data_IF_723790981800
#
_entry.id   IF_723790981800
#
_cell.length_a   1.000
_cell.length_b   1.000
_cell.length_c   1.000
_cell.angle_alpha   90.00
_cell.angle_beta   90.00
_cell.angle_gamma   90.00
#
_symmetry.space_group_name_H-M   'P 1'
#
loop_
_entity.id
_entity.type
_entity.pdbx_description
1 polymer ?
#
# COMPACT_ATOMS: atom_id res chain seq x y z
N UNK A 1 -6.82 28.11 7.62
CA UNK A 1 -7.83 27.35 6.93
C UNK A 1 -8.56 25.88 7.12
N UNK A 2 -9.07 25.79 7.22
CA UNK A 2 -9.45 24.00 7.99
C UNK A 2 -8.21 23.28 8.97
N UNK A 3 -8.67 23.57 9.93
CA UNK A 3 -8.12 22.65 11.40
C UNK A 3 -9.34 21.67 11.42
N UNK A 4 -9.53 20.74 10.34
CA UNK A 4 -10.34 19.76 10.93
C UNK A 4 -9.37 18.69 11.42
N UNK A 5 -9.66 18.65 12.58
CA UNK A 5 -8.45 17.68 13.38
C UNK A 5 -9.17 16.31 13.00
N UNK A 6 -7.95 15.56 12.35
CA UNK A 6 -8.19 14.30 12.16
C UNK A 6 -8.43 13.09 13.45
N UNK A 7 -10.13 13.69 13.47
CA UNK A 7 -11.12 12.80 14.32
C UNK A 7 -10.61 11.49 14.39
N UNK A 8 -10.18 10.61 15.07
CA UNK A 8 -10.19 9.22 15.27
C UNK A 8 -11.59 8.77 16.24
N UNK A 9 -12.06 7.92 15.68
CA UNK A 9 -13.28 6.99 17.22
C UNK A 9 -12.81 5.61 17.40
N UNK A 10 -12.87 5.34 18.22
CA UNK A 10 -13.12 3.60 18.49
C UNK A 10 -14.29 3.35 18.30
N UNK A 11 -14.08 2.01 17.23
CA UNK A 11 -15.53 1.52 16.91
C UNK A 11 -15.49 -0.07 17.57
N UNK A 12 -16.43 -0.77 18.21
CA UNK A 12 -16.50 -2.54 18.57
C UNK A 12 -17.21 -3.00 17.54
N UNK A 13 -16.34 -4.47 17.06
CA UNK A 13 -16.49 -5.05 15.56
C UNK A 13 -17.06 -6.08 16.15
N UNK A 14 -17.71 -7.50 15.53
CA UNK A 14 -17.90 -8.74 15.96
C UNK A 14 -16.10 -9.23 15.87
N UNK A 15 -15.49 -8.81 14.70
CA UNK A 15 -14.20 -8.93 14.75
C UNK A 15 -12.89 -8.33 16.19
N UNK A 16 -13.22 -7.00 16.40
CA UNK A 16 -12.80 -6.67 17.54
C UNK A 16 -13.14 -5.01 17.68
N UNK A 17 -11.94 -4.64 18.42
CA UNK A 17 -11.78 -2.83 18.84
C UNK A 17 -11.15 -2.40 17.61
N UNK A 18 -11.88 -1.63 16.49
CA UNK A 18 -10.98 -0.75 15.42
C UNK A 18 -10.89 0.82 15.80
N UNK A 19 -10.16 1.36 15.47
CA UNK A 19 -9.73 2.90 15.28
C UNK A 19 -9.54 3.36 14.00
N UNK A 20 -11.31 3.92 14.02
CA UNK A 20 -11.38 4.11 12.69
C UNK A 20 -11.62 6.12 12.51
N UNK A 21 -11.14 6.69 11.02
CA UNK A 21 -11.46 8.38 11.30
C UNK A 21 -13.18 8.40 11.94
N UNK A 22 -12.95 9.71 11.91
CA UNK A 22 -14.64 10.03 12.52
C UNK A 22 -15.69 10.00 10.95
N UNK A 23 -14.73 10.98 9.99
CA UNK A 23 -15.37 11.35 8.79
C UNK A 23 -14.74 10.24 7.34
N UNK A 24 -15.53 9.09 6.90
CA UNK A 24 -14.62 8.73 5.56
C UNK A 24 -13.94 8.82 4.93
N UNK A 25 -14.59 10.53 4.44
CA UNK A 25 -13.42 11.15 3.41
C UNK A 25 -11.99 11.24 3.95
N UNK A 26 -11.59 10.96 5.35
CA UNK A 26 -10.01 10.88 6.06
C UNK A 26 -9.93 9.86 5.83
N UNK A 27 -10.62 8.39 5.07
CA UNK A 27 -9.51 7.43 5.21
C UNK A 27 -8.48 7.08 4.67
N UNK A 28 -7.66 6.42 4.71
CA UNK A 28 -6.09 6.54 4.44
C UNK A 28 -6.80 5.10 3.44
N UNK A 29 -5.95 5.55 1.81
CA UNK A 29 -6.28 4.58 0.92
C UNK A 29 -5.86 3.69 1.15
N UNK A 30 -4.68 2.83 1.47
CA UNK A 30 -4.32 2.05 2.43
C UNK A 30 -4.95 0.81 3.23
N UNK A 31 -6.40 1.64 3.60
CA UNK A 31 -7.16 0.85 4.59
C UNK A 31 -7.96 0.22 3.75
N UNK A 32 -8.82 -1.22 4.09
CA UNK A 32 -9.38 -1.75 3.90
C UNK A 32 -10.75 -1.65 4.54
N UNK A 33 -12.16 -2.25 4.00
CA UNK A 33 -12.96 -2.95 4.76
C UNK A 33 -13.62 -4.21 5.43
N UNK A 34 -13.74 -4.36 6.66
CA UNK A 34 -14.08 -5.49 7.26
C UNK A 34 -15.02 -6.33 6.74
N UNK A 35 -14.71 -7.87 6.52
CA UNK A 35 -15.01 -8.95 6.08
C UNK A 35 -16.42 -9.25 6.47
N UNK A 36 -17.21 -9.52 5.35
CA UNK A 36 -18.77 -9.98 5.82
C UNK A 36 -18.29 -11.68 6.25
N UNK A 37 -18.72 -11.90 7.82
CA UNK A 37 -18.28 -13.03 8.50
C UNK A 37 -19.23 -14.16 7.71
N UNK A 38 -18.68 -15.27 6.96
CA UNK A 38 -19.90 -16.43 6.40
C UNK A 38 -20.77 -17.05 7.91
N UNK A 39 -22.01 -17.17 7.51
CA UNK A 39 -23.09 -16.89 8.73
C UNK A 39 -23.05 -18.75 8.92
N UNK A 40 -22.71 -18.75 10.33
CA UNK A 40 -22.91 -19.82 11.08
C UNK A 40 -23.41 -21.08 10.51
N UNK A 41 -24.73 -20.83 9.92
CA UNK A 41 -25.64 -22.20 9.41
C UNK A 41 -25.06 -22.65 7.91
N UNK A 42 -24.16 -21.35 6.88
CA UNK A 42 -23.67 -21.99 6.34
C UNK A 42 -22.58 -22.48 6.05
N UNK A 43 -22.04 -22.61 7.51
CA UNK A 43 -20.67 -23.38 7.11
C UNK A 43 -20.16 -24.19 8.16
N UNK A 44 -21.27 -25.86 8.07
CA UNK A 44 -21.33 -27.21 8.71
C UNK A 44 -19.65 -27.52 9.11
N UNK A 45 -18.60 -27.11 7.82
CA UNK A 45 -17.58 -28.08 7.64
C UNK A 45 -16.24 -26.41 7.64
N UNK A 46 -14.95 -26.85 8.32
CA UNK A 46 -14.26 -26.11 8.29
C UNK A 46 -13.43 -25.96 6.66
N UNK A 47 -13.29 -24.25 6.16
CA UNK A 47 -12.95 -24.30 4.70
C UNK A 47 -11.84 -24.16 4.35
N UNK A 48 -10.90 -24.94 5.02
CA UNK A 48 -9.68 -25.29 4.75
C UNK A 48 -9.21 -27.17 4.96
N UNK A 49 -10.01 -27.61 5.82
CA UNK A 49 -9.14 -28.90 6.13
C UNK A 49 -10.87 -29.60 6.09
N UNK A 50 -12.18 -29.20 6.05
CA UNK A 50 -13.13 -30.06 5.75
C UNK A 50 -13.89 -30.73 6.83
N UNK A 51 -13.13 -30.45 8.09
CA UNK A 51 -13.37 -31.18 9.30
C UNK A 51 -14.63 -30.42 9.73
N UNK A 52 -15.77 -31.80 9.96
CA UNK A 52 -17.17 -31.53 10.62
C UNK A 52 -16.73 -30.57 12.07
N UNK A 53 -17.94 -29.57 11.96
CA UNK A 53 -18.16 -29.05 13.47
C UNK A 53 -19.27 -30.18 13.80
N UNK A 54 -18.95 -29.69 15.57
CA UNK A 54 -19.61 -30.53 16.25
C UNK A 54 -19.28 -29.55 17.74
N UNK A 55 -19.42 -30.51 19.00
CA UNK A 55 -19.45 -29.71 20.19
C UNK A 55 -18.12 -30.05 20.41
N UNK A 56 -17.26 -30.18 20.14
CA UNK A 56 -15.75 -30.88 20.04
C UNK A 56 -15.32 -29.29 19.67
N UNK A 57 -15.48 -29.33 18.09
CA UNK A 57 -15.04 -28.61 17.15
C UNK A 57 -15.58 -27.48 16.51
N UNK A 58 -15.41 -26.24 17.43
CA UNK A 58 -15.97 -25.00 17.47
C UNK A 58 -15.67 -24.31 15.82
N UNK A 59 -16.28 -23.28 15.72
CA UNK A 59 -16.32 -22.24 14.75
C UNK A 59 -15.54 -21.37 15.25
N UNK A 60 -14.99 -20.89 14.07
CA UNK A 60 -13.83 -19.44 14.01
C UNK A 60 -13.70 -18.92 12.79
N UNK A 61 -14.21 -17.12 13.22
CA UNK A 61 -13.66 -16.60 11.18
C UNK A 61 -13.01 -15.91 11.38
N UNK A 62 -11.82 -16.33 10.34
CA UNK A 62 -10.63 -14.88 9.90
C UNK A 62 -11.55 -14.04 9.93
N UNK A 63 -10.38 -13.21 11.06
CA UNK A 63 -10.98 -11.54 10.78
C UNK A 63 -10.44 -10.72 9.73
N UNK A 64 -9.55 -11.50 8.62
CA UNK A 64 -9.14 -10.84 7.12
C UNK A 64 -10.08 -11.38 6.18
N UNK A 65 -10.51 -12.27 6.08
CA UNK A 65 -11.31 -12.91 5.07
C UNK A 65 -12.61 -13.26 5.73
N UNK A 66 -13.09 -13.42 6.62
CA UNK A 66 -14.43 -13.58 7.11
C UNK A 66 -14.82 -14.78 6.50
N UNK A 67 -14.11 -15.90 6.74
CA UNK A 67 -14.18 -17.41 6.22
C UNK A 67 -14.20 -18.30 7.53
N UNK A 68 -14.83 -19.32 7.70
CA UNK A 68 -14.74 -19.75 9.22
C UNK A 68 -14.06 -21.63 9.12
N UNK A 69 -13.46 -21.09 10.09
CA UNK A 69 -12.08 -22.50 10.08
C UNK A 69 -12.57 -23.40 12.07
N UNK A 70 -11.99 -24.32 11.65
CA UNK A 70 -11.87 -24.71 13.30
C UNK A 70 -10.53 -23.87 13.66
N UNK A 71 -10.36 -24.75 15.19
CA UNK A 71 -9.18 -23.55 16.07
C UNK A 71 -7.56 -24.20 15.49
N UNK A 72 -7.10 -25.33 14.54
CA UNK A 72 -6.35 -25.51 14.25
C UNK A 72 -5.35 -25.10 12.50
N UNK A 73 -7.02 -24.63 12.16
CA UNK A 73 -6.38 -23.82 10.82
C UNK A 73 -6.72 -22.34 10.71
N UNK A 74 -7.20 -21.92 11.81
CA UNK A 74 -7.57 -20.40 12.68
C UNK A 74 -6.48 -20.26 13.99
N UNK A 75 -5.48 -20.56 14.49
CA UNK A 75 -5.09 -20.45 15.97
C UNK A 75 -4.23 -19.16 15.75
N UNK A 76 -3.43 -18.30 14.85
CA UNK A 76 -2.78 -17.45 15.31
C UNK A 76 -3.46 -15.99 14.99
N UNK A 77 -2.87 -15.04 16.13
CA UNK A 77 -3.35 -13.71 16.38
C UNK A 77 -2.11 -13.23 15.62
N UNK A 78 -2.83 -12.01 14.62
CA UNK A 78 -1.76 -10.93 13.84
C UNK A 78 -2.45 -9.55 13.92
N UNK A 79 -1.67 -8.93 13.88
CA UNK A 79 -1.86 -7.55 13.36
C UNK A 79 -2.23 -6.94 12.07
N UNK A 80 -3.31 -6.43 12.19
CA UNK A 80 -3.98 -6.22 10.70
C UNK A 80 -4.26 -4.33 10.70
N UNK A 81 -3.26 -3.96 10.37
CA UNK A 81 -3.60 -2.13 10.46
C UNK A 81 -4.31 -1.81 8.95
N UNK A 82 -4.24 -2.45 8.08
CA UNK A 82 -5.15 -2.20 6.83
C UNK A 82 -6.66 -1.99 7.40
N UNK A 83 -7.25 -2.58 8.22
CA UNK A 83 -8.70 -3.27 9.06
C UNK A 83 -8.74 -2.18 10.06
N UNK A 84 -8.02 -1.18 10.68
CA UNK A 84 -8.17 -0.62 11.61
C UNK A 84 -8.12 -1.03 12.48
N UNK A 85 -7.59 -2.25 12.85
CA UNK A 85 -7.53 -3.10 14.08
C UNK A 85 -6.78 -2.52 15.15
N UNK A 86 -7.29 -2.11 16.22
CA UNK A 86 -6.25 -2.09 17.63
C UNK A 86 -5.35 -3.21 17.81
N UNK A 87 -5.92 -4.20 18.32
CA UNK A 87 -5.11 -5.27 18.98
C UNK A 87 -5.21 -6.52 17.55
N UNK A 88 -4.50 -7.73 18.26
CA UNK A 88 -3.91 -8.55 17.05
C UNK A 88 -4.83 -9.50 16.83
N UNK A 89 -5.75 -9.82 16.18
CA UNK A 89 -6.70 -10.23 15.79
C UNK A 89 -6.59 -11.82 14.82
N UNK A 90 -7.45 -12.66 15.39
CA UNK A 90 -7.27 -14.28 14.70
C UNK A 90 -7.55 -14.24 13.40
N UNK A 91 -6.51 -14.92 12.83
CA UNK A 91 -6.52 -14.86 11.11
C UNK A 91 -6.57 -16.70 10.89
N UNK A 92 -6.63 -16.79 9.98
CA UNK A 92 -7.28 -18.58 9.37
C UNK A 92 -4.60 -18.41 8.86
N UNK A 93 -4.49 -19.76 8.64
CA UNK A 93 -3.43 -19.91 8.22
C UNK A 93 -2.51 -19.00 6.83
N UNK A 94 -3.48 -19.18 5.56
CA UNK A 94 -3.29 -18.15 4.51
C UNK A 94 -3.31 -16.62 5.00
N UNK A 95 -4.09 -16.18 5.56
CA UNK A 95 -4.50 -14.33 6.06
C UNK A 95 -3.13 -14.24 6.67
N UNK A 96 -2.70 -14.80 7.48
CA UNK A 96 -1.45 -14.75 8.17
C UNK A 96 -0.10 -14.46 7.85
N UNK A 97 0.47 -15.29 7.07
CA UNK A 97 1.44 -15.42 5.86
C UNK A 97 1.11 -13.38 5.25
N UNK A 98 0.16 -12.85 5.03
CA UNK A 98 -0.23 -12.03 4.13
C UNK A 98 0.05 -11.03 4.69
N UNK A 99 -0.48 -10.89 6.14
CA UNK A 99 -0.39 -9.85 7.30
C UNK A 99 1.23 -9.52 7.31
N UNK A 100 1.53 -10.34 7.66
CA UNK A 100 2.68 -10.87 8.35
C UNK A 100 3.47 -9.94 6.95
N UNK A 101 3.35 -10.18 5.72
CA UNK A 101 4.45 -9.24 4.99
C UNK A 101 3.80 -8.15 4.82
N UNK A 102 2.35 -7.79 5.00
CA UNK A 102 1.95 -6.29 4.78
C UNK A 102 2.51 -5.50 6.05
N UNK A 103 2.39 -6.00 6.87
CA UNK A 103 3.16 -5.10 8.24
C UNK A 103 4.47 -4.46 8.00
N UNK A 104 5.47 -5.32 7.53
CA UNK A 104 6.87 -5.28 7.00
C UNK A 104 7.04 -3.16 6.01
N UNK A 105 5.57 -3.26 5.81
CA UNK A 105 4.94 -2.00 5.01
C UNK A 105 4.89 -0.91 5.85
N UNK A 106 4.42 -1.49 7.32
CA UNK A 106 3.72 -0.56 7.90
C UNK A 106 4.71 -0.15 9.18
N UNK A 107 5.62 -1.07 9.19
CA UNK A 107 6.45 -1.10 10.42
C UNK A 107 7.63 -0.16 10.14
N UNK A 108 8.17 -0.11 8.70
CA UNK A 108 9.39 0.82 8.00
C UNK A 108 8.92 1.14 6.91
N UNK A 109 8.12 0.98 5.75
CA UNK A 109 8.28 1.72 4.26
C UNK A 109 7.36 2.88 4.61
N UNK A 110 6.25 3.01 5.35
CA UNK A 110 5.40 4.30 5.54
C UNK A 110 6.42 5.09 6.15
N UNK A 111 7.46 5.08 7.41
CA UNK A 111 7.92 6.06 7.45
C UNK A 111 8.71 6.47 6.83
N UNK A 112 9.38 5.77 6.21
CA UNK A 112 10.65 6.21 4.87
C UNK A 112 9.51 7.40 3.92
N UNK A 113 8.30 6.73 3.55
CA UNK A 113 7.45 7.74 2.92
C UNK A 113 7.10 9.09 3.58
N UNK A 114 7.01 8.75 4.66
CA UNK A 114 6.35 10.34 5.54
C UNK A 114 7.69 10.76 5.61
N UNK A 115 8.83 10.40 5.70
CA UNK A 115 10.32 11.46 6.30
C UNK A 115 10.30 12.09 4.66
N UNK A 116 10.39 11.83 3.98
CA UNK A 116 10.24 12.05 2.61
C UNK A 116 11.51 11.61 1.56
N UNK A 117 11.83 12.19 0.61
CA UNK A 117 13.00 12.51 -0.36
C UNK A 117 12.76 13.37 -1.24
N UNK A 118 14.47 13.65 -1.77
CA UNK A 118 14.94 14.88 -2.82
C UNK A 118 14.54 14.06 -3.85
N UNK A 119 14.09 14.51 -4.98
CA UNK A 119 13.87 14.57 -6.60
C UNK A 119 13.83 15.33 -7.50
N UNK A 120 14.20 14.98 -8.84
CA UNK A 120 14.06 16.45 -9.89
C UNK A 120 12.93 15.70 -10.63
N UNK A 121 12.17 16.66 -10.70
CA UNK A 121 10.50 16.22 -11.36
C UNK A 121 10.35 17.22 -12.82
N UNK A 122 9.53 16.41 -13.61
CA UNK A 122 9.38 17.11 -14.86
C UNK A 122 7.97 16.60 -14.92
N UNK A 123 7.44 17.34 -15.71
CA UNK A 123 6.22 17.53 -15.99
C UNK A 123 5.66 17.13 -17.62
N UNK A 124 5.35 15.94 -17.89
CA UNK A 124 4.81 15.61 -19.37
C UNK A 124 6.28 15.81 -20.31
N UNK A 125 6.06 16.19 -21.20
CA UNK A 125 7.44 16.03 -22.29
C UNK A 125 7.83 17.44 -21.93
N UNK A 126 7.99 18.42 -20.88
CA UNK A 126 8.78 19.40 -20.57
C UNK A 126 10.19 19.40 -20.29
N UNK A 127 11.02 20.47 -21.05
CA UNK A 127 12.49 19.92 -20.44
C UNK A 127 12.67 20.82 -19.07
N UNK A 128 12.11 21.66 -18.68
CA UNK A 128 12.35 22.08 -17.34
C UNK A 128 12.33 21.42 -15.80
N UNK A 129 13.34 20.99 -15.49
CA UNK A 129 13.30 19.94 -14.71
C UNK A 129 13.42 20.93 -13.15
N UNK A 130 12.76 20.86 -12.03
CA UNK A 130 12.20 21.16 -10.60
C UNK A 130 12.57 20.39 -9.77
N UNK A 131 13.72 21.04 -8.78
CA UNK A 131 13.91 19.92 -7.27
C UNK A 131 13.26 19.87 -6.59
N UNK A 132 12.53 18.89 -5.79
CA UNK A 132 11.63 19.17 -4.88
C UNK A 132 11.42 17.81 -3.48
N UNK A 133 11.10 18.18 -2.78
CA UNK A 133 11.00 17.39 -1.79
C UNK A 133 9.81 16.77 -1.45
N UNK A 134 9.80 15.12 -2.09
CA UNK A 134 8.33 14.32 -2.07
C UNK A 134 8.20 13.58 -0.66
N UNK A 135 6.71 13.83 -0.32
CA UNK A 135 6.68 12.81 1.03
C UNK A 135 4.77 12.55 1.20
N UNK A 136 5.17 11.61 1.93
CA UNK A 136 3.50 11.18 2.19
C UNK A 136 2.98 11.83 3.40
N UNK A 137 1.69 12.42 3.08
CA UNK A 137 1.28 13.00 4.33
C UNK A 137 1.11 12.11 5.66
N UNK A 138 0.72 12.59 6.64
CA UNK A 138 0.58 12.48 8.21
C UNK A 138 -1.02 11.25 7.80
N UNK A 139 -1.68 11.22 7.34
CA UNK A 139 -3.04 10.62 7.21
C UNK A 139 -2.76 9.57 5.68
N UNK A 140 -1.95 10.25 4.81
CA UNK A 140 -1.74 9.08 3.84
C UNK A 140 -2.57 9.59 2.58
N UNK A 141 -3.46 10.18 2.39
CA UNK A 141 -4.00 11.03 1.39
C UNK A 141 -3.77 11.75 0.50
N UNK A 142 -2.19 12.33 0.64
CA UNK A 142 -1.78 13.39 -0.56
C UNK A 142 -0.42 12.94 -0.49
N UNK A 143 0.40 12.67 -1.31
CA UNK A 143 2.00 13.09 -1.74
C UNK A 143 2.01 14.63 -1.85
N UNK A 144 2.94 15.36 -1.00
CA UNK A 144 3.05 16.37 -1.04
C UNK A 144 4.47 16.76 -1.70
N UNK A 145 4.83 17.55 -2.72
CA UNK A 145 6.06 17.97 -3.30
C UNK A 145 6.45 19.20 -3.04
N UNK A 146 6.98 19.48 -2.20
CA UNK A 146 7.63 20.53 -2.01
C UNK A 146 8.80 21.24 -2.68
N UNK A 147 8.92 22.37 -3.26
CA UNK A 147 9.33 22.70 -4.00
C UNK A 147 9.47 24.18 -4.27
N UNK A 148 9.86 24.70 -5.81
CA UNK A 148 9.31 26.42 -5.74
C UNK A 148 7.95 26.54 -6.42
N UNK A 149 7.62 25.19 -6.41
CA UNK A 149 6.07 25.19 -6.57
C UNK A 149 4.98 23.99 -5.47
N UNK A 150 4.41 24.08 -4.43
CA UNK A 150 3.83 23.09 -3.65
C UNK A 150 2.82 22.95 -4.82
N UNK A 151 2.92 21.29 -4.83
CA UNK A 151 1.89 20.36 -5.62
C UNK A 151 1.32 19.36 -4.59
N UNK A 152 0.03 18.95 -4.37
CA UNK A 152 -0.46 18.32 -3.70
C UNK A 152 -1.22 16.86 -5.11
N UNK A 153 -0.57 15.54 -4.64
CA UNK A 153 -1.54 14.61 -5.60
C UNK A 153 -2.01 13.93 -4.68
N UNK A 154 -3.45 13.62 -4.64
CA UNK A 154 -3.99 12.56 -3.70
C UNK A 154 -4.07 11.04 -4.17
N UNK A 155 -3.32 10.73 -3.21
CA UNK A 155 -3.53 9.09 -3.90
C UNK A 155 -3.93 8.28 -4.00
N UNK A 156 -5.53 8.70 -3.59
CA UNK A 156 -6.36 7.74 -4.43
C UNK A 156 -6.74 7.81 -5.98
N UNK A 157 -6.29 9.36 -6.37
CA UNK A 157 -6.27 9.50 -7.69
C UNK A 157 -5.01 8.77 -8.97
N UNK A 158 -3.73 8.25 -8.04
CA UNK A 158 -2.87 7.72 -9.17
C UNK A 158 -3.28 6.80 -9.49
N UNK A 159 -2.98 6.64 -10.68
CA UNK A 159 -3.88 5.15 -11.45
C UNK A 159 -2.21 4.35 -11.59
N UNK A 160 -1.11 4.74 -11.99
CA UNK A 160 0.03 3.90 -12.17
C UNK A 160 1.18 4.41 -11.58
N UNK A 161 2.08 3.65 -11.07
CA UNK A 161 3.61 3.78 -10.30
C UNK A 161 4.25 3.44 -11.38
N UNK A 162 5.15 3.56 -11.65
CA UNK A 162 6.16 2.62 -12.63
C UNK A 162 7.52 3.08 -12.24
N UNK A 163 8.51 2.41 -11.29
CA UNK A 163 9.83 2.15 -10.96
C UNK A 163 10.79 2.20 -12.34
N UNK A 164 11.52 3.63 -12.45
CA UNK A 164 12.25 3.31 -13.35
C UNK A 164 14.09 3.24 -12.74
N UNK A 165 14.45 2.03 -13.25
CA UNK A 165 15.69 1.19 -13.44
C UNK A 165 16.96 1.27 -13.94
N UNK A 166 18.23 1.84 -13.47
CA UNK A 166 19.20 1.30 -14.40
C UNK A 166 19.40 -0.02 -14.75
N UNK A 167 19.84 -0.46 -15.98
CA UNK A 167 19.90 -1.80 -16.42
C UNK A 167 20.67 -1.87 -17.58
N UNK A 168 21.75 -2.73 -17.60
CA UNK A 168 22.65 -2.85 -18.71
C UNK A 168 22.10 -3.06 -20.03
N UNK A 169 22.17 -2.69 -21.16
CA UNK A 169 22.25 -2.40 -22.48
C UNK A 169 22.47 -4.18 -22.69
N UNK A 170 21.20 -5.37 -23.04
CA UNK A 170 21.74 -6.30 -24.08
C UNK A 170 21.64 -5.96 -25.34
N UNK A 171 22.51 -6.11 -26.25
CA UNK A 171 22.39 -5.49 -28.30
C UNK A 171 20.86 -5.89 -28.28
N UNK A 172 20.50 -4.91 -29.14
CA UNK A 172 18.95 -5.54 -30.37
C UNK A 172 18.23 -6.03 -29.58
N UNK A 173 17.43 -5.45 -29.26
CA UNK A 173 15.65 -5.09 -29.68
C UNK A 173 14.99 -4.25 -28.53
N UNK A 174 14.35 -2.99 -29.63
CA UNK A 174 13.30 -2.78 -29.06
C UNK A 174 12.10 -3.45 -27.88
N UNK A 175 11.49 -3.03 -26.94
CA UNK A 175 10.31 -2.83 -26.58
C UNK A 175 9.99 -3.10 -25.12
N UNK A 176 9.35 -1.68 -24.46
CA UNK A 176 9.45 -1.35 -23.17
C UNK A 176 8.52 -2.35 -22.73
N UNK A 177 9.41 -3.23 -21.53
CA UNK A 177 8.28 -4.46 -20.65
C UNK A 177 7.82 -3.42 -19.45
N UNK A 178 6.48 -3.17 -20.14
CA UNK A 178 5.35 -2.97 -19.78
C UNK A 178 5.48 -4.13 -18.16
N UNK A 179 5.31 -3.43 -17.06
CA UNK A 179 5.55 -3.98 -15.57
C UNK A 179 3.63 -3.60 -15.38
N UNK A 180 2.98 -4.44 -16.28
CA UNK A 180 1.01 -4.15 -16.08
C UNK A 180 1.61 -5.24 -14.59
N UNK A 181 0.34 -4.68 -13.72
CA UNK A 181 -0.01 -5.08 -11.98
C UNK A 181 0.14 -6.55 -12.00
N UNK A 182 0.62 -7.26 -12.58
CA UNK A 182 0.83 -8.78 -12.04
C UNK A 182 1.58 -9.51 -12.69
N UNK A 183 2.54 -10.15 -11.76
CA UNK A 183 3.85 -10.92 -12.04
C UNK A 183 5.24 -9.92 -12.44
N UNK A 184 5.96 -9.79 -11.36
CA UNK A 184 7.21 -9.52 -11.30
C UNK A 184 7.55 -10.03 -9.73
N UNK A 185 8.00 -10.81 -9.58
CA UNK A 185 9.17 -12.02 -8.62
C UNK A 185 10.07 -10.69 -8.31
N UNK A 186 10.48 -9.95 -9.08
CA UNK A 186 11.84 -9.04 -9.53
C UNK A 186 12.42 -8.02 -8.09
N UNK A 187 11.64 -8.42 -7.29
CA UNK A 187 12.85 -7.87 -5.61
C UNK A 187 13.40 -9.40 -5.20
N UNK A 188 13.44 -10.69 -5.66
CA UNK A 188 14.01 -11.23 -4.84
C UNK A 188 14.97 -11.11 -4.59
N UNK A 189 15.68 -11.56 -3.01
CA UNK A 189 16.69 -10.85 -2.18
C UNK A 189 18.69 -10.43 -2.77
N UNK A 190 18.10 -10.77 -4.39
CA UNK A 190 19.49 -11.10 -5.05
C UNK A 190 19.90 -10.35 -6.34
N UNK A 191 18.82 -9.25 -6.77
CA UNK A 191 19.03 -8.79 -7.93
C UNK A 191 19.30 -6.62 -7.56
N UNK A 192 20.22 -6.51 -7.66
CA UNK A 192 21.33 -4.86 -7.84
C UNK A 192 20.62 -3.86 -8.88
N UNK A 193 19.42 -4.28 -9.22
CA UNK A 193 19.05 -3.28 -9.86
C UNK A 193 18.55 -1.73 -9.67
N UNK A 194 19.17 -0.87 -9.45
CA UNK A 194 19.12 0.56 -8.83
C UNK A 194 18.17 1.15 -9.28
N UNK A 195 17.07 1.46 -8.13
CA UNK A 195 15.53 2.42 -8.76
C UNK A 195 16.41 3.58 -9.01
N UNK A 196 16.42 4.51 -10.46
CA UNK A 196 16.69 5.54 -10.35
C UNK A 196 15.97 7.37 -10.53
N UNK A 197 14.72 6.65 -10.76
CA UNK A 197 13.39 7.67 -10.63
C UNK A 197 11.82 6.57 -10.27
N UNK A 198 10.87 6.99 -10.43
CA UNK A 198 9.61 6.67 -10.94
C UNK A 198 8.81 7.55 -12.05
N UNK A 199 7.68 7.43 -12.37
CA UNK A 199 6.89 7.83 -13.49
C UNK A 199 5.60 7.52 -12.11
N UNK A 200 4.86 8.83 -12.12
CA UNK A 200 2.94 8.51 -11.67
C UNK A 200 2.20 9.41 -12.69
N UNK A 201 1.47 8.69 -12.93
CA UNK A 201 0.24 9.06 -13.71
C UNK A 201 -1.11 8.42 -12.76
N UNK A 202 -1.91 10.39 -12.60
CA UNK A 202 -2.92 10.29 -12.29
C UNK A 202 -3.67 11.63 -12.73
N UNK A 203 -5.05 11.48 -12.44
CA UNK A 203 -6.32 12.16 -12.75
C UNK A 203 -6.55 13.40 -11.71
N UNK A 204 -6.33 15.01 -12.52
CA UNK A 204 -6.98 16.03 -11.84
C UNK A 204 -7.75 15.76 -10.96
N UNK A 205 -7.80 16.62 -9.79
CA UNK A 205 -9.05 17.19 -9.10
C UNK A 205 -10.07 17.94 -10.27
N UNK A 206 -11.22 17.64 -10.37
CA UNK A 206 -12.50 18.37 -11.51
C UNK A 206 -11.97 18.33 -12.83
N UNK A 207 -10.90 17.12 -13.50
CA UNK A 207 -10.58 17.17 -14.87
C UNK A 207 -10.63 15.79 -14.98
N UNK A 208 -10.62 15.17 -15.96
CA UNK A 208 -10.63 13.82 -16.47
C UNK A 208 -9.24 13.63 -17.40
N UNK A 209 -8.44 14.99 -17.79
CA UNK A 209 -7.28 14.86 -17.98
C UNK A 209 -6.56 14.12 -16.75
N UNK A 210 -5.48 13.26 -17.60
CA UNK A 210 -4.67 12.84 -17.08
C UNK A 210 -3.25 13.23 -16.87
N UNK A 211 -2.65 13.41 -16.03
CA UNK A 211 -1.60 14.04 -15.86
C UNK A 211 -0.26 12.89 -15.15
N UNK A 212 0.68 13.11 -15.86
CA UNK A 212 1.94 12.37 -15.99
C UNK A 212 2.94 12.92 -15.07
N UNK A 213 3.89 12.42 -14.54
CA UNK A 213 5.10 13.38 -13.61
C UNK A 213 5.82 11.97 -13.14
N UNK A 214 7.38 12.68 -13.73
CA UNK A 214 8.63 11.98 -13.84
C UNK A 214 9.15 12.47 -12.92
N UNK A 215 9.62 11.57 -11.97
CA UNK A 215 10.94 11.61 -10.91
C UNK A 215 12.10 10.91 -10.99
N UNK A 216 13.32 11.75 -11.04
CA UNK A 216 14.56 11.68 -11.00
C UNK A 216 15.34 11.85 -9.89
N UNK A 217 16.32 10.57 -9.36
CA UNK A 217 17.43 10.25 -8.00
C UNK A 217 18.14 11.94 -8.45
N UNK A 218 18.21 12.86 -7.69
CA UNK A 218 19.39 14.16 -7.87
C UNK A 218 21.00 13.35 -7.87
N UNK A 219 21.62 13.09 -8.81
CA UNK A 219 22.99 13.27 -8.59
C UNK A 219 24.09 13.83 -7.37
N UNK A 220 23.59 14.82 -6.71
CA UNK A 220 23.83 15.24 -5.84
C UNK A 220 24.06 14.48 -4.08
N UNK A 221 25.29 14.20 -3.91
CA UNK A 221 25.42 13.81 -2.89
C UNK A 221 25.24 12.29 -2.62
N UNK A 222 25.97 11.94 -2.08
CA UNK A 222 25.72 10.05 -1.88
C UNK A 222 24.41 9.58 -0.74
N UNK A 223 24.56 10.30 0.37
CA UNK A 223 23.46 10.18 1.35
C UNK A 223 21.98 10.42 0.63
N UNK A 224 21.70 11.02 0.01
CA UNK A 224 20.38 11.88 -0.36
C UNK A 224 19.92 10.64 -1.65
N UNK A 225 21.06 9.94 -2.33
CA UNK A 225 20.78 8.65 -3.15
C UNK A 225 20.10 7.54 -2.36
N UNK A 226 20.94 7.14 -1.26
CA UNK A 226 20.03 6.14 -0.61
C UNK A 226 18.93 6.20 -0.36
N UNK A 227 18.45 7.20 0.59
CA UNK A 227 17.41 7.84 0.73
C UNK A 227 16.08 8.02 -0.50
N UNK A 228 16.40 8.04 -1.28
CA UNK A 228 15.47 8.24 -2.68
C UNK A 228 14.78 7.06 -3.58
N UNK A 229 16.19 6.04 -3.15
CA UNK A 229 16.05 4.94 -3.77
C UNK A 229 15.19 4.15 -2.55
N UNK A 230 15.55 4.10 -1.09
CA UNK A 230 14.24 3.68 -0.19
C UNK A 230 13.21 4.07 -0.50
N UNK A 231 13.06 5.10 -0.85
CA UNK A 231 11.56 6.11 -1.18
C UNK A 231 10.94 5.31 -2.33
N UNK A 232 11.47 4.95 -3.32
CA UNK A 232 11.04 4.46 -4.53
C UNK A 232 11.13 2.96 -4.35
N UNK A 233 11.50 2.25 -3.79
CA UNK A 233 11.22 0.66 -3.39
C UNK A 233 9.71 0.86 -2.25
N UNK A 234 10.15 1.76 -1.18
CA UNK A 234 8.80 2.48 -0.24
C UNK A 234 7.32 2.16 -1.29
N UNK A 235 7.51 3.35 -1.92
CA UNK A 235 6.48 3.43 -3.08
C UNK A 235 5.59 2.62 -3.63
N UNK A 236 6.87 1.84 -4.51
CA UNK A 236 6.74 0.72 -4.87
C UNK A 236 6.03 -0.48 -4.18
N UNK A 237 6.08 -0.87 -3.21
CA UNK A 237 5.30 -1.29 -2.26
C UNK A 237 3.79 -0.91 -1.80
N UNK A 238 3.90 0.48 -1.68
CA UNK A 238 2.37 1.49 -1.35
C UNK A 238 1.42 1.13 -2.85
N UNK A 239 2.24 1.62 -4.12
CA UNK A 239 1.24 1.08 -5.10
C UNK A 239 0.55 0.24 -5.12
N UNK A 240 1.59 -1.35 -5.00
CA UNK A 240 0.72 -2.50 -4.93
C UNK A 240 -0.71 -2.47 -3.81
N UNK A 241 -0.29 -2.22 -2.42
CA UNK A 241 -1.03 -2.09 -1.16
C UNK A 241 -2.44 -1.14 -1.84
N UNK A 242 -2.32 -0.23 -2.91
CA UNK A 242 -3.43 0.89 -3.25
C UNK A 242 -4.02 0.04 -4.55
N UNK A 243 -3.58 -0.60 -5.38
CA UNK A 243 -4.43 -1.44 -6.30
C UNK A 243 -5.07 -2.80 -5.91
N UNK A 244 -4.47 -3.31 -4.60
CA UNK A 244 -5.32 -4.56 -4.17
C UNK A 244 -6.29 -3.61 -3.41
N UNK A 245 -6.16 -3.01 -2.76
CA UNK A 245 -7.40 -2.12 -1.83
C UNK A 245 -8.70 -1.34 -2.71
N UNK A 246 -8.08 -1.20 -4.34
CA UNK A 246 -9.39 -0.99 -5.06
C UNK A 246 -10.07 -2.25 -5.77
N UNK A 247 -9.42 -3.83 -5.59
CA UNK A 247 -10.06 -4.72 -5.93
C UNK A 247 -10.95 -5.26 -5.29
N UNK A 248 -11.44 -4.61 -4.06
CA UNK A 248 -12.21 -5.52 -3.01
C UNK A 248 -13.15 -4.52 -2.91
#
# INVERSE_FOLDING_TARGET
MSTDRDGKKLVRSPSGLRMVPENRAHCSPFCLEEPQWVPDKECPRCMHCDAKFDFITRKHHCRRCGKCFCDKCCSKKVPLPRMCFVDPVRQCGECSVISQKEMEFYDRQLKVLMNGATFSITHGCSEKSETVVCRLSNNHRYLFLDGETHYEIEVSRILTVQILTEGFTPGDKDIHTYTSLLESQCITEGGNSRAIGMLIQYKKQGCDDLKQMKFTTSEDINCNKKMSASWLAAMHKAAKLLYESREQ
#
